data_IF_703477176618
#
_entry.id   IF_703477176618
#
_cell.length_a   1.000
_cell.length_b   1.000
_cell.length_c   1.000
_cell.angle_alpha   90.00
_cell.angle_beta   90.00
_cell.angle_gamma   90.00
#
_symmetry.space_group_name_H-M   'P 1'
#
loop_
_entity.id
_entity.type
_entity.pdbx_description
1 polymer ?
#
# COMPACT_ATOMS: atom_id res chain seq x y z
N UNK A 1 -15.85 -18.87 -18.16
CA UNK A 1 -14.02 -18.14 -17.68
C UNK A 1 -14.58 -16.82 -17.73
N UNK A 2 -14.58 -15.91 -16.32
CA UNK A 2 -14.96 -15.13 -16.16
C UNK A 2 -14.33 -14.25 -14.87
N UNK A 3 -12.97 -15.06 -14.45
CA UNK A 3 -11.89 -14.70 -13.68
C UNK A 3 -10.58 -14.08 -13.61
N UNK A 4 -10.59 -14.09 -14.80
CA UNK A 4 -8.92 -13.76 -15.39
C UNK A 4 -8.94 -11.81 -14.89
N UNK A 5 -10.02 -11.37 -15.29
CA UNK A 5 -10.11 -9.87 -15.28
C UNK A 5 -9.86 -9.34 -13.93
N UNK A 6 -10.10 -9.61 -12.67
CA UNK A 6 -9.96 -9.77 -11.41
C UNK A 6 -8.14 -10.22 -10.65
N UNK A 7 -8.20 -11.11 -11.53
CA UNK A 7 -6.52 -11.13 -11.43
C UNK A 7 -5.29 -9.90 -12.40
N UNK A 8 -6.08 -9.41 -12.92
CA UNK A 8 -5.36 -8.72 -13.81
C UNK A 8 -5.65 -7.24 -12.43
N UNK A 9 -6.01 -6.68 -11.98
CA UNK A 9 -6.49 -5.55 -11.36
C UNK A 9 -5.66 -5.86 -10.05
N UNK A 10 -5.27 -7.24 -9.90
CA UNK A 10 -4.05 -7.78 -9.25
C UNK A 10 -2.48 -7.55 -9.19
N UNK A 11 -2.23 -7.39 -10.62
CA UNK A 11 -1.16 -7.55 -11.06
C UNK A 11 -0.62 -5.47 -11.50
N UNK A 12 -1.21 -4.55 -10.99
CA UNK A 12 -1.02 -3.13 -11.26
C UNK A 12 -0.09 -2.80 -9.72
N UNK A 13 0.13 -3.45 -8.86
CA UNK A 13 0.75 -3.52 -8.10
C UNK A 13 2.51 -3.81 -8.18
N UNK A 14 3.29 -2.76 -8.09
CA UNK A 14 4.53 -2.73 -8.36
C UNK A 14 5.26 -3.75 -6.76
N UNK A 15 7.05 -3.97 -7.27
CA UNK A 15 7.34 -4.67 -6.77
C UNK A 15 7.30 -4.52 -4.97
N UNK A 16 7.17 -5.75 -4.21
CA UNK A 16 6.45 -5.95 -2.89
C UNK A 16 5.03 -5.47 -2.59
N UNK A 17 3.94 -5.19 -3.53
CA UNK A 17 2.76 -4.30 -3.71
C UNK A 17 2.78 -3.48 -2.85
N UNK A 18 3.87 -2.47 -3.50
CA UNK A 18 4.49 -0.94 -2.69
C UNK A 18 3.57 0.34 -4.53
N UNK A 19 3.21 1.05 -4.12
CA UNK A 19 2.97 1.90 -4.95
C UNK A 19 3.93 2.77 -5.38
N UNK A 20 3.95 3.35 -5.93
CA UNK A 20 5.40 4.71 -6.59
C UNK A 20 4.88 5.71 -5.43
N UNK A 21 3.55 5.86 -4.68
CA UNK A 21 3.60 6.93 -3.86
C UNK A 21 4.45 6.35 -2.21
N UNK A 22 4.41 4.61 -2.11
CA UNK A 22 4.86 4.17 -1.16
C UNK A 22 6.40 4.59 -1.19
N UNK A 23 6.79 4.50 -2.46
CA UNK A 23 8.27 4.28 -2.58
C UNK A 23 8.82 6.13 -2.80
N UNK A 24 7.78 7.13 -2.84
CA UNK A 24 8.32 8.36 -2.91
C UNK A 24 8.34 8.71 -1.90
N UNK A 25 7.46 8.50 -0.29
CA UNK A 25 7.05 8.68 0.93
C UNK A 25 8.65 7.61 1.58
N UNK A 26 8.84 7.34 1.26
CA UNK A 26 10.83 6.39 1.54
C UNK A 26 11.45 7.39 1.43
N UNK A 27 11.86 7.77 0.03
CA UNK A 27 12.45 8.75 -0.78
C UNK A 27 12.88 10.05 -0.10
N UNK A 28 11.62 10.79 0.36
CA UNK A 28 11.61 11.38 0.95
C UNK A 28 11.71 11.41 2.44
N UNK A 29 11.52 10.24 3.13
CA UNK A 29 11.72 9.78 4.58
C UNK A 29 13.79 10.02 5.10
N UNK A 30 14.00 9.30 3.60
CA UNK A 30 15.57 9.45 3.32
C UNK A 30 16.04 10.91 3.36
N UNK A 31 15.70 11.86 2.35
CA UNK A 31 16.24 13.10 2.08
C UNK A 31 16.00 13.91 3.43
N UNK A 32 14.81 13.47 4.60
CA UNK A 32 14.47 14.33 5.30
C UNK A 32 15.53 14.23 6.55
N UNK A 33 15.37 12.59 6.92
CA UNK A 33 16.29 11.87 7.69
C UNK A 33 18.22 12.39 7.64
N UNK A 34 19.00 12.12 6.17
CA UNK A 34 19.75 12.59 6.28
C UNK A 34 19.86 13.98 6.43
N UNK A 35 19.11 15.58 5.95
CA UNK A 35 19.57 16.57 5.95
C UNK A 35 19.25 16.30 7.71
N UNK A 36 18.66 15.87 8.42
CA UNK A 36 18.44 16.28 9.86
C UNK A 36 19.60 15.79 10.21
N UNK A 37 20.55 14.75 9.68
CA UNK A 37 21.54 14.49 10.78
C UNK A 37 22.93 14.43 10.42
N UNK A 38 22.78 15.48 9.16
CA UNK A 38 24.36 15.54 8.48
C UNK A 38 24.75 17.28 9.05
N UNK A 39 24.62 17.88 9.97
CA UNK A 39 25.01 18.59 10.99
C UNK A 39 25.47 18.10 12.34
N UNK A 40 25.05 16.75 12.46
CA UNK A 40 25.64 16.09 13.12
C UNK A 40 26.41 15.06 13.13
N UNK A 41 27.38 14.83 11.91
CA UNK A 41 27.75 13.84 11.06
C UNK A 41 27.26 12.40 11.24
N UNK A 42 26.10 12.29 11.19
CA UNK A 42 25.77 10.79 11.64
C UNK A 42 24.75 10.60 10.02
N UNK A 43 25.28 11.29 8.74
CA UNK A 43 24.32 10.81 7.74
C UNK A 43 24.31 9.93 6.94
N UNK A 44 25.36 8.31 7.88
CA UNK A 44 25.04 7.06 7.00
C UNK A 44 23.69 6.55 7.92
N UNK A 45 23.15 7.06 9.29
CA UNK A 45 22.27 6.49 9.86
C UNK A 45 20.74 6.86 9.40
N UNK A 46 20.73 7.61 8.07
CA UNK A 46 20.00 7.95 7.57
C UNK A 46 19.03 6.76 6.53
N UNK A 47 20.13 5.92 6.14
CA UNK A 47 20.11 4.91 5.44
C UNK A 47 18.92 3.63 6.43
N UNK A 48 19.49 3.40 7.54
CA UNK A 48 18.85 2.20 8.59
C UNK A 48 17.30 2.94 8.90
N UNK A 49 17.52 4.27 9.49
CA UNK A 49 16.13 4.85 9.43
C UNK A 49 14.62 4.65 8.09
N UNK A 50 15.43 4.76 7.21
CA UNK A 50 14.72 4.41 6.00
C UNK A 50 14.50 3.43 5.37
N UNK A 51 15.20 2.46 5.41
CA UNK A 51 15.00 1.14 5.55
C UNK A 51 14.16 0.80 6.90
N UNK A 52 14.06 0.80 8.00
CA UNK A 52 12.57 0.63 8.96
C UNK A 52 11.35 1.43 8.58
N UNK A 53 11.64 2.36 7.87
CA UNK A 53 10.23 3.18 7.37
C UNK A 53 9.53 2.29 6.42
N UNK A 54 10.51 1.99 5.16
CA UNK A 54 10.08 0.68 3.94
C UNK A 54 9.48 -0.44 4.91
N UNK A 55 10.36 -0.86 5.38
CA UNK A 55 9.99 -2.36 6.19
C UNK A 55 8.27 -2.47 6.86
N UNK A 56 8.46 -1.33 7.36
CA UNK A 56 7.14 -0.53 8.30
C UNK A 56 5.96 -0.34 7.41
N UNK A 57 5.99 -0.03 6.09
CA UNK A 57 4.97 0.40 4.97
C UNK A 57 4.65 -0.57 4.35
N UNK A 58 6.26 -1.49 3.86
CA UNK A 58 5.63 -2.99 3.65
C UNK A 58 4.72 -4.23 4.43
N UNK A 59 4.90 -3.97 5.83
CA UNK A 59 4.12 -4.81 6.57
C UNK A 59 2.47 -3.88 6.52
N UNK A 60 2.56 -3.08 6.74
CA UNK A 60 1.30 -2.06 6.55
C UNK A 60 0.46 -2.57 5.54
N UNK A 61 1.27 -2.63 4.19
CA UNK A 61 0.54 -2.79 3.11
C UNK A 61 0.11 -4.45 2.84
N UNK A 62 0.92 -5.19 3.30
CA UNK A 62 0.75 -6.86 3.65
C UNK A 62 -0.55 -7.08 3.84
N UNK A 63 -0.98 -6.55 5.16
CA UNK A 63 -2.10 -6.17 6.00
C UNK A 63 -3.17 -5.52 5.63
N UNK A 64 -2.88 -4.69 4.98
CA UNK A 64 -4.43 -4.31 4.64
C UNK A 64 -4.52 -5.03 3.55
N UNK A 65 -3.83 -5.65 2.25
CA UNK A 65 -4.77 -6.27 0.79
C UNK A 65 -5.58 -7.08 1.46
N UNK A 66 -5.44 -8.38 2.28
CA UNK A 66 -6.89 -9.49 2.47
C UNK A 66 -7.75 -8.65 2.52
N UNK A 67 -7.82 -7.57 2.94
CA UNK A 67 -9.15 -6.78 3.63
C UNK A 67 -9.62 -5.67 2.08
N UNK A 68 -8.95 -5.48 1.00
CA UNK A 68 -9.69 -4.26 0.51
C UNK A 68 -10.25 -5.34 -0.58
N UNK A 69 -9.49 -6.45 -1.29
CA UNK A 69 -10.03 -7.61 -2.16
C UNK A 69 -11.05 -7.87 -1.73
N UNK A 70 -11.62 -8.66 -0.52
CA UNK A 70 -12.54 -9.32 -0.08
C UNK A 70 -13.79 -8.28 0.17
N UNK A 71 -13.30 -7.20 0.71
CA UNK A 71 -14.56 -5.84 0.84
C UNK A 71 -14.85 -5.24 -0.97
N UNK A 72 -14.53 -5.21 -1.82
CA UNK A 72 -14.58 -4.76 -2.77
C UNK A 72 -15.14 -6.20 -3.42
N UNK A 73 -15.05 -7.14 -3.84
CA UNK A 73 -15.81 -8.37 -3.65
C UNK A 73 -17.14 -8.31 -3.78
N UNK A 74 -17.14 -8.29 -2.48
CA UNK A 74 -18.43 -8.42 -1.53
C UNK A 74 -19.48 -7.00 -1.76
N UNK A 75 -19.18 -6.13 -2.25
CA UNK A 75 -19.68 -5.11 -2.46
C UNK A 75 -20.06 -5.00 -4.22
N UNK A 76 -19.06 -5.32 -5.17
CA UNK A 76 -19.60 -5.55 -6.53
C UNK A 76 -20.59 -6.98 -6.74
N UNK A 77 -20.14 -7.87 -5.67
CA UNK A 77 -21.29 -9.41 -6.33
C UNK A 77 -22.27 -9.09 -5.24
N UNK A 78 -22.81 -8.24 -4.54
CA UNK A 78 -23.79 -7.97 -4.05
C UNK A 78 -24.31 -6.17 -4.55
N UNK A 79 -24.92 -6.21 -5.88
CA UNK A 79 -25.78 -5.43 -6.22
C UNK A 79 -27.01 -5.42 -5.35
N UNK A 80 -27.30 -4.77 -4.23
CA UNK A 80 -28.64 -4.00 -3.78
C UNK A 80 -30.24 -5.32 -4.58
N UNK A 81 -30.21 -5.96 -2.78
CA UNK A 81 -31.29 -6.82 -3.19
C UNK A 81 -32.25 -5.83 -1.78
N UNK A 82 -32.32 -4.74 -2.01
CA UNK A 82 -32.92 -3.85 -0.45
C UNK A 82 -33.90 -2.53 -0.76
N UNK A 83 -34.61 -2.74 -1.93
CA UNK A 83 -35.73 -1.70 -2.41
C UNK A 83 -36.51 -2.60 -3.50
N UNK A 84 -37.18 -2.77 -2.88
CA UNK A 84 -38.54 -3.31 -3.60
C UNK A 84 -39.13 -4.19 -2.65
N UNK A 85 -39.92 -4.29 -1.54
CA UNK A 85 -41.62 -5.15 -1.23
C UNK A 85 -41.75 -3.77 -0.64
N UNK A 86 -42.55 -2.54 -1.40
CA UNK A 86 -43.78 -2.59 -0.70
C UNK A 86 -45.28 -3.22 -1.02
N UNK A 87 -45.59 -3.95 -0.14
CA UNK A 87 -47.44 -4.42 -0.11
C UNK A 87 -47.60 -4.77 0.77
#
# INVERSE_FOLDING_TARGET
>A
MKYRSARLLNERSGWLGLSVWDLAIVAYTLIIANSLLQPFGFELLAFPIAGIALLFLVNIRLKSRPKTIRDYLRKSILPNTVSTDKR
#
